data_IF_200632378942
#
_entry.id   IF_200632378942
#
_cell.length_a   1.000
_cell.length_b   1.000
_cell.length_c   1.000
_cell.angle_alpha   90.00
_cell.angle_beta   90.00
_cell.angle_gamma   90.00
#
_symmetry.space_group_name_H-M   'P 1'
#
loop_
_entity.id
_entity.type
_entity.pdbx_description
1 polymer ?
#
# COMPACT_ATOMS: atom_id res chain seq x y z
N UNK A 1 -18.62 -17.88 -7.69
CA UNK A 1 -18.93 -16.95 -8.14
C UNK A 1 -18.64 -16.26 -6.25
N UNK A 2 -17.18 -15.30 -6.52
CA UNK A 2 -16.90 -14.90 -5.35
C UNK A 2 -17.68 -14.01 -5.07
N UNK A 3 -18.07 -13.56 -3.51
CA UNK A 3 -19.00 -12.31 -3.50
C UNK A 3 -17.72 -11.22 -3.50
N UNK A 4 -17.74 -10.30 -4.69
CA UNK A 4 -17.04 -8.94 -4.65
C UNK A 4 -17.68 -8.08 -3.50
N UNK A 5 -17.53 -8.54 -2.51
CA UNK A 5 -17.44 -7.38 -1.29
C UNK A 5 -16.94 -6.11 -1.96
N UNK A 6 -17.74 -5.35 -2.59
CA UNK A 6 -16.37 -4.19 -3.11
C UNK A 6 -16.18 -3.13 -2.27
N UNK A 7 -15.21 -4.03 -0.92
CA UNK A 7 -15.27 -3.23 0.26
C UNK A 7 -13.64 -3.18 -0.45
N UNK A 8 -13.42 -1.89 -0.77
CA UNK A 8 -11.77 -1.05 -0.93
C UNK A 8 -10.91 -1.91 0.29
N UNK A 9 -9.95 -2.33 -0.11
CA UNK A 9 -8.59 -2.70 0.90
C UNK A 9 -8.02 -1.85 1.87
N UNK A 10 -8.44 -0.73 1.41
CA UNK A 10 -8.08 0.21 2.49
C UNK A 10 -8.97 0.41 3.97
N UNK A 11 -10.43 -0.41 3.59
CA UNK A 11 -11.51 -0.30 4.65
C UNK A 11 -11.66 -1.95 5.61
N UNK A 12 -11.43 -2.45 4.13
CA UNK A 12 -10.97 -4.30 4.95
C UNK A 12 -9.75 -3.95 6.12
N UNK A 13 -10.28 -3.78 7.21
CA UNK A 13 -9.66 -3.89 8.49
C UNK A 13 -8.76 -5.56 8.51
N UNK A 14 -9.67 -6.69 7.85
CA UNK A 14 -9.12 -7.87 8.10
C UNK A 14 -8.06 -8.63 7.09
N UNK A 15 -7.71 -7.08 6.30
CA UNK A 15 -7.02 -7.41 4.98
C UNK A 15 -5.50 -7.88 4.87
N UNK A 16 -5.39 -8.94 4.86
CA UNK A 16 -3.84 -9.82 4.89
C UNK A 16 -3.10 -8.64 4.60
N UNK A 17 -1.70 -9.41 5.03
CA UNK A 17 -0.10 -8.84 5.14
C UNK A 17 0.23 -8.63 3.41
N UNK A 18 -0.45 -9.74 2.48
CA UNK A 18 0.34 -10.57 0.96
C UNK A 18 -0.93 -9.32 0.75
N UNK A 19 -1.89 -9.36 0.62
CA UNK A 19 -3.06 -8.70 0.31
C UNK A 19 -2.89 -7.26 0.21
N UNK A 20 -2.25 -6.59 1.40
CA UNK A 20 -1.55 -5.24 1.42
C UNK A 20 -0.60 -4.69 0.56
N UNK A 21 0.40 -5.41 0.39
CA UNK A 21 1.23 -5.18 -0.28
C UNK A 21 1.86 -5.61 -2.06
N UNK A 22 0.26 -6.45 -2.27
CA UNK A 22 -0.06 -6.79 -3.82
C UNK A 22 -0.74 -5.32 -3.99
N UNK A 23 -1.98 -4.42 -2.83
CA UNK A 23 -2.23 -3.23 -3.33
C UNK A 23 -0.90 -2.34 -3.52
N UNK A 24 -0.36 -2.52 -2.40
CA UNK A 24 0.64 -0.80 -2.26
C UNK A 24 1.08 -1.33 -4.31
N UNK A 25 2.51 -2.45 -4.41
CA UNK A 25 2.30 -2.32 -5.49
C UNK A 25 1.65 -2.25 -6.89
N UNK A 26 0.36 -2.67 -7.06
CA UNK A 26 -0.67 -1.41 -7.89
C UNK A 26 -0.67 -0.30 -7.75
N UNK A 27 -0.78 0.13 -7.13
CA UNK A 27 -0.74 1.84 -6.94
C UNK A 27 0.67 2.27 -7.29
N UNK A 28 1.48 1.84 -6.80
CA UNK A 28 3.27 2.19 -7.07
C UNK A 28 2.84 2.01 -8.43
N UNK A 29 3.20 1.06 -9.16
CA UNK A 29 2.94 0.65 -10.46
C UNK A 29 2.11 1.89 -11.45
N UNK A 30 0.80 2.26 -11.09
CA UNK A 30 0.22 3.09 -11.52
C UNK A 30 0.88 4.32 -11.44
N UNK A 31 1.40 5.13 -10.12
CA UNK A 31 1.78 6.45 -9.96
C UNK A 31 3.11 6.69 -10.69
N UNK A 32 3.52 5.58 -11.11
CA UNK A 32 5.08 5.32 -12.12
C UNK A 32 4.73 5.10 -13.37
N UNK A 33 3.49 4.58 -14.04
CA UNK A 33 3.12 4.41 -15.23
C UNK A 33 2.59 6.02 -15.47
N UNK A 34 1.46 6.92 -14.50
CA UNK A 34 1.27 7.81 -14.81
C UNK A 34 2.11 9.01 -15.23
N UNK A 35 3.16 9.20 -14.21
CA UNK A 35 4.11 9.85 -14.22
C UNK A 35 5.25 9.70 -15.57
N UNK A 36 5.57 8.36 -16.00
CA UNK A 36 6.08 8.18 -17.24
C UNK A 36 5.60 9.28 -18.26
N UNK A 37 3.78 8.71 -18.41
CA UNK A 37 2.86 9.32 -19.17
C UNK A 37 3.07 11.18 -19.32
N UNK A 38 2.99 11.64 -18.21
CA UNK A 38 3.44 12.97 -18.00
C UNK A 38 4.62 13.61 -18.21
N UNK A 39 5.71 13.10 -18.13
CA UNK A 39 7.11 13.11 -18.77
C UNK A 39 7.00 13.26 -20.00
N UNK A 40 6.02 12.38 -20.58
CA UNK A 40 5.69 12.51 -22.50
C UNK A 40 5.19 13.57 -22.40
N UNK A 41 4.15 13.88 -21.92
CA UNK A 41 3.36 15.25 -22.03
C UNK A 41 3.83 15.96 -22.36
N UNK A 42 4.86 16.51 -21.32
CA UNK A 42 5.77 17.92 -20.75
C UNK A 42 6.97 17.99 -21.94
N UNK A 43 7.25 16.68 -22.40
CA UNK A 43 8.16 16.64 -23.29
C UNK A 43 7.81 17.19 -25.40
N UNK A 44 6.70 16.98 -24.80
CA UNK A 44 6.04 16.71 -26.40
C UNK A 44 5.08 18.70 -26.55
N UNK A 45 5.43 19.57 -25.31
CA UNK A 45 4.52 20.43 -25.08
C UNK A 45 2.80 20.09 -25.07
N UNK A 46 2.64 19.32 -24.48
CA UNK A 46 0.82 18.60 -24.32
C UNK A 46 0.43 19.26 -23.01
N UNK A 47 -1.02 19.42 -22.90
CA UNK A 47 -1.79 20.26 -22.30
C UNK A 47 -1.41 21.53 -21.50
N UNK A 48 -2.15 21.87 -20.63
CA UNK A 48 -1.99 23.33 -19.94
C UNK A 48 -1.80 22.79 -18.71
N UNK A 49 -0.64 23.72 -18.39
CA UNK A 49 0.34 23.47 -16.63
C UNK A 49 -0.49 23.68 -16.04
N UNK A 50 -1.50 23.69 -15.99
CA UNK A 50 -2.91 23.36 -14.52
C UNK A 50 -3.25 21.87 -14.80
N UNK A 51 -3.50 21.40 -15.74
CA UNK A 51 -4.21 20.04 -15.84
C UNK A 51 -2.62 19.22 -15.71
N UNK A 52 -1.55 19.40 -16.09
CA UNK A 52 -0.24 18.87 -15.40
C UNK A 52 0.18 18.81 -13.98
N UNK A 53 -0.18 20.24 -13.12
CA UNK A 53 0.04 20.15 -11.85
C UNK A 53 -1.23 18.97 -11.19
N UNK A 54 -2.52 19.28 -12.05
CA UNK A 54 -3.44 18.24 -11.10
C UNK A 54 -2.65 16.74 -11.58
N UNK A 55 -2.46 16.80 -12.56
CA UNK A 55 -2.59 15.19 -12.70
C UNK A 55 -1.41 14.42 -11.83
N UNK A 56 0.03 15.27 -11.83
CA UNK A 56 0.90 15.18 -10.83
C UNK A 56 0.40 15.01 -9.30
N UNK A 57 -0.76 16.07 -9.47
CA UNK A 57 -1.33 15.62 -7.79
C UNK A 57 -1.83 14.55 -7.62
N UNK A 58 -2.13 13.94 -8.95
CA UNK A 58 -3.00 12.63 -8.90
C UNK A 58 -1.94 11.38 -8.14
N UNK A 59 -0.77 11.23 -9.19
CA UNK A 59 0.34 11.34 -8.90
C UNK A 59 1.22 10.68 -7.26
N UNK A 60 1.10 12.34 -6.19
CA UNK A 60 0.92 11.81 -5.47
C UNK A 60 -0.13 11.22 -4.27
N UNK A 61 -1.19 11.46 -4.75
CA UNK A 61 -2.20 10.52 -3.85
C UNK A 61 -1.90 8.90 -4.04
N UNK A 62 -1.70 8.50 -5.24
CA UNK A 62 -1.66 7.07 -5.80
C UNK A 62 -0.27 6.34 -4.68
N UNK A 63 0.67 7.73 -4.55
CA UNK A 63 1.81 6.93 -4.07
C UNK A 63 1.04 6.86 -2.48
N UNK A 64 0.50 8.01 -1.92
CA UNK A 64 -0.01 8.04 -0.80
C UNK A 64 -0.53 7.07 -0.08
N UNK A 65 -1.57 6.37 -1.32
CA UNK A 65 -2.55 4.72 -0.93
C UNK A 65 -1.63 4.15 -0.30
N UNK A 66 -0.55 3.88 -1.44
CA UNK A 66 0.07 2.59 -2.19
C UNK A 66 1.23 2.77 -0.27
N UNK A 67 1.53 3.74 0.41
CA UNK A 67 2.06 3.15 1.55
C UNK A 67 1.10 3.43 2.34
N UNK A 68 0.18 3.81 3.01
CA UNK A 68 -0.67 3.26 3.63
C UNK A 68 -0.82 1.60 3.62
N UNK A 69 -0.97 1.15 2.50
CA UNK A 69 -0.57 0.19 2.56
C UNK A 69 0.25 -0.84 3.10
N UNK A 70 1.27 -0.54 2.53
CA UNK A 70 2.66 -0.71 3.91
C UNK A 70 2.96 -0.76 4.80
N UNK A 71 2.40 0.66 5.59
CA UNK A 71 2.14 0.85 6.86
C UNK A 71 1.59 -0.20 7.27
N UNK A 72 0.07 -0.13 7.14
CA UNK A 72 -0.56 -1.51 7.65
C UNK A 72 0.46 -2.96 7.52
N UNK A 73 0.64 -3.49 6.31
CA UNK A 73 1.56 -4.88 6.45
C UNK A 73 2.51 -4.77 7.16
N UNK A 74 3.23 -3.23 7.56
CA UNK A 74 4.54 -3.34 8.39
C UNK A 74 3.84 -3.89 9.71
N UNK A 75 3.12 -2.85 10.20
CA UNK A 75 1.97 -3.19 11.60
C UNK A 75 1.43 -4.48 11.81
N UNK A 76 1.00 -5.20 10.87
CA UNK A 76 0.55 -6.87 10.96
C UNK A 76 1.98 -7.66 10.96
N UNK A 77 3.16 -7.01 10.48
CA UNK A 77 4.22 -8.16 10.98
C UNK A 77 4.76 -8.06 12.04
N UNK A 78 4.61 -7.14 12.69
CA UNK A 78 5.49 -6.29 13.79
C UNK A 78 4.47 -6.97 15.18
N UNK A 79 3.26 -7.06 14.84
CA UNK A 79 2.28 -7.34 16.39
C UNK A 79 2.15 -8.94 15.99
N UNK A 80 1.83 -9.44 14.80
CA UNK A 80 1.69 -11.06 14.93
C UNK A 80 3.18 -11.47 14.89
N UNK A 81 3.81 -11.25 14.50
CA UNK A 81 5.56 -11.60 14.80
C UNK A 81 5.83 -11.76 16.24
N UNK A 82 5.26 -11.60 17.10
CA UNK A 82 5.84 -11.65 18.96
C UNK A 82 4.75 -12.27 19.14
N UNK A 83 5.84 -14.30 19.13
CA UNK A 83 5.44 -14.90 20.38
C UNK A 83 5.84 -14.04 21.42
N UNK A 84 4.74 -14.17 22.62
CA UNK A 84 5.09 -13.91 23.77
C UNK A 84 5.97 -15.41 24.55
N UNK A 85 7.17 -15.20 24.39
CA UNK A 85 7.93 -16.03 24.84
C UNK A 85 7.55 -16.40 25.94
N UNK A 86 6.93 -17.49 26.27
CA UNK A 86 6.01 -17.93 27.55
C UNK A 86 7.44 -18.94 27.84
N UNK A 87 8.34 -18.42 29.08
CA UNK A 87 9.25 -18.92 29.18
C UNK A 87 8.51 -19.73 30.65
N UNK A 88 7.56 -20.42 30.29
CA UNK A 88 7.34 -21.39 31.74
C UNK A 88 8.03 -22.64 31.60
N UNK A 89 9.28 -22.39 31.79
CA UNK A 89 10.22 -23.03 32.50
C UNK A 89 9.73 -23.56 33.99
N UNK A 90 9.50 -24.71 34.33
CA UNK A 90 9.36 -25.15 35.41
C UNK A 90 10.10 -25.47 36.27
N UNK A 91 9.91 -24.73 37.66
CA UNK A 91 10.97 -25.60 38.54
C UNK A 91 11.21 -26.63 38.62
N UNK A 92 12.30 -27.47 37.63
CA UNK A 92 12.39 -28.89 39.09
C UNK A 92 13.05 -28.62 39.89
N UNK A 93 12.30 -28.72 41.18
CA UNK A 93 13.05 -28.86 42.65
C UNK A 93 13.63 -30.60 42.90
N UNK A 94 14.71 -30.90 43.46
CA UNK A 94 15.45 -31.88 43.77
C UNK A 94 14.73 -33.18 43.86
#
# INVERSE_FOLDING_TARGET
MKDTKDHWILEDDDASTDALLNEASEWFAYAQGTTSLLAECIRDELGDRRELSLALGGVAALISVGNVCVQRAHTQVLFDGTPLRSTTEPPHAD
#
